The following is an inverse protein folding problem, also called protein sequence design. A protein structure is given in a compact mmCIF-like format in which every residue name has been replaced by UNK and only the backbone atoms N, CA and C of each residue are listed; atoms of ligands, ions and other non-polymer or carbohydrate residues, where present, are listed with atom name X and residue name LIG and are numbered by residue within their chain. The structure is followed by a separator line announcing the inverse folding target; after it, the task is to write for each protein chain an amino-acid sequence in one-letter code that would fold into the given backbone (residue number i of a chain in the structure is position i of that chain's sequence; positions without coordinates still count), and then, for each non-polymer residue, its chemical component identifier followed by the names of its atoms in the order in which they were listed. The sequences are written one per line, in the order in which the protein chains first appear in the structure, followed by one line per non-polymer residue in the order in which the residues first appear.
data_IF_535049657902
#
_entry.id   IF_535049657902
#
_cell.length_a   1.000
_cell.length_b   1.000
_cell.length_c   1.000
_cell.angle_alpha   90.00
_cell.angle_beta   90.00
_cell.angle_gamma   90.00
#
_symmetry.space_group_name_H-M   'P 1'
#
loop_
_entity.id
_entity.type
_entity.pdbx_description
1 polymer ?
#
# COMPACT_ATOMS: atom_id res chain seq x y z
N UNK A 1 3.85 62.25 4.66
CA UNK A 1 4.68 60.83 4.59
C UNK A 1 4.21 59.70 5.04
N UNK A 2 4.14 59.93 6.30
CA UNK A 2 3.89 58.87 7.57
C UNK A 2 2.28 57.65 7.14
N UNK A 3 1.78 58.37 6.65
CA UNK A 3 0.52 58.21 6.77
C UNK A 3 0.86 57.32 4.94
N UNK A 4 0.86 57.43 4.26
CA UNK A 4 1.19 56.54 3.30
C UNK A 4 1.81 55.50 3.08
N UNK A 5 2.87 55.26 4.11
CA UNK A 5 3.87 54.39 4.38
C UNK A 5 2.66 52.96 5.29
N UNK A 6 1.52 53.59 5.91
CA UNK A 6 0.85 52.82 6.85
C UNK A 6 -0.53 52.12 5.84
N UNK A 7 -0.52 53.14 4.54
CA UNK A 7 -1.52 52.68 3.57
C UNK A 7 -0.60 51.38 2.91
N UNK A 8 0.73 51.58 2.86
CA UNK A 8 0.91 50.51 1.57
C UNK A 8 1.43 49.27 2.42
N UNK A 9 1.85 49.52 3.55
CA UNK A 9 1.89 48.46 4.75
C UNK A 9 0.17 47.39 4.92
N UNK A 10 -0.66 48.36 4.69
CA UNK A 10 -1.68 47.99 5.07
C UNK A 10 -2.59 46.25 4.01
N UNK A 11 -1.88 47.41 2.49
CA UNK A 11 -2.40 46.61 1.25
C UNK A 11 -1.33 45.25 1.56
N UNK A 12 -0.58 45.16 1.79
CA UNK A 12 0.77 44.26 1.90
C UNK A 12 0.08 42.86 2.58
N UNK A 13 -0.14 43.89 3.99
CA UNK A 13 -0.54 42.65 4.96
C UNK A 13 -2.29 41.95 4.11
N UNK A 14 -3.05 42.54 3.72
CA UNK A 14 -4.88 41.96 2.85
C UNK A 14 -4.17 40.34 2.43
N UNK A 15 -3.23 40.63 1.50
CA UNK A 15 -2.75 39.32 0.93
C UNK A 15 -2.74 38.19 1.48
N UNK A 16 -2.24 37.96 3.10
CA UNK A 16 -2.03 37.19 3.69
C UNK A 16 -3.41 36.32 4.35
N UNK A 17 -4.49 37.42 4.55
CA UNK A 17 -5.84 37.00 5.74
C UNK A 17 -6.60 36.31 4.30
N UNK A 18 -6.05 36.30 2.80
CA UNK A 18 -7.41 35.86 2.24
C UNK A 18 -7.68 34.31 1.93
N UNK A 19 -6.52 33.53 2.72
CA UNK A 19 -6.07 32.39 2.59
C UNK A 19 -7.09 31.95 3.88
N UNK A 20 -8.59 31.65 3.69
CA UNK A 20 -9.05 30.34 4.96
C UNK A 20 -7.72 29.17 5.19
N UNK A 21 -7.38 29.18 6.26
CA UNK A 21 -6.15 28.35 6.46
C UNK A 21 -7.64 26.80 6.77
N UNK A 22 -8.72 26.19 5.97
CA UNK A 22 -9.15 25.32 6.12
C UNK A 22 -7.76 23.88 6.13
N UNK A 23 -7.15 24.00 7.57
CA UNK A 23 -6.45 22.60 7.92
C UNK A 23 -6.55 21.69 7.15
N UNK A 24 -5.50 21.56 5.75
CA UNK A 24 -5.85 20.60 5.52
C UNK A 24 -6.82 19.62 5.27
N UNK A 25 -7.45 19.50 4.37
CA UNK A 25 -8.46 18.86 3.75
C UNK A 25 -7.60 17.32 3.78
N UNK A 26 -7.95 16.69 4.77
CA UNK A 26 -7.02 15.57 5.44
C UNK A 26 -7.83 14.44 4.06
N UNK A 27 -7.18 14.44 3.21
CA UNK A 27 -7.69 13.27 2.03
C UNK A 27 -7.21 12.43 2.62
N UNK A 28 -8.18 11.61 3.17
CA UNK A 28 -7.61 9.89 3.84
C UNK A 28 -7.37 9.65 2.13
N UNK A 29 -6.23 9.05 2.31
CA UNK A 29 -5.62 8.22 0.96
C UNK A 29 -5.76 6.51 1.75
N UNK A 30 -6.86 5.71 1.20
CA UNK A 30 -7.16 4.78 1.02
C UNK A 30 -5.22 3.69 0.62
N UNK A 31 -4.93 3.23 1.40
CA UNK A 31 -3.76 2.54 1.62
C UNK A 31 -3.92 1.33 1.66
N UNK A 32 -3.85 0.23 0.73
CA UNK A 32 -4.51 -1.42 -0.11
C UNK A 32 -2.91 -2.03 1.19
N UNK A 33 -3.28 -2.32 2.52
CA UNK A 33 -2.14 -3.47 3.13
C UNK A 33 -2.55 -4.70 2.82
N UNK A 34 -1.76 -5.81 2.27
CA UNK A 34 -1.71 -6.47 2.07
C UNK A 34 -2.41 -7.79 3.34
N UNK A 35 -3.54 -8.84 3.54
CA UNK A 35 -4.05 -9.20 4.10
C UNK A 35 -2.87 -10.61 4.00
N UNK A 36 -2.70 -11.17 5.38
CA UNK A 36 -2.30 -12.56 5.43
C UNK A 36 -3.84 -13.17 5.22
N UNK A 37 -3.07 -14.26 3.64
CA UNK A 37 -4.31 -15.37 3.91
C UNK A 37 -4.43 -16.24 5.12
N UNK A 38 -5.47 -16.28 4.91
CA UNK A 38 -5.44 -18.14 6.41
C UNK A 38 -5.41 -19.18 6.15
N UNK A 39 -4.16 -19.10 5.18
CA UNK A 39 -4.16 -20.58 4.60
C UNK A 39 -3.32 -21.33 5.56
N UNK A 40 -2.93 -22.88 5.83
CA UNK A 40 -1.71 -23.28 6.27
C UNK A 40 -1.35 -24.21 4.76
N UNK A 41 0.06 -23.74 4.81
CA UNK A 41 0.97 -24.16 3.82
C UNK A 41 1.61 -25.65 4.31
N UNK A 42 1.27 -26.15 2.88
CA UNK A 42 1.85 -27.97 2.98
C UNK A 42 3.05 -27.47 3.06
N UNK A 43 4.00 -28.58 3.89
CA UNK A 43 5.54 -29.21 4.02
C UNK A 43 5.97 -29.28 2.12
N UNK A 44 6.89 -28.25 2.43
CA UNK A 44 7.63 -28.44 0.80
C UNK A 44 8.24 -29.38 0.80
N UNK A 45 8.32 -30.51 -0.43
CA UNK A 45 9.53 -31.81 -0.36
C UNK A 45 10.88 -31.62 -1.04
N UNK A 46 11.44 -32.13 -0.46
CA UNK A 46 13.05 -31.95 -1.18
C UNK A 46 13.20 -32.45 -2.34
N UNK A 47 13.84 -31.74 -3.40
CA UNK A 47 14.26 -32.36 -5.00
C UNK A 47 15.42 -33.37 -4.66
N UNK A 48 15.17 -34.09 -4.88
CA UNK A 48 16.63 -35.41 -5.22
C UNK A 48 17.42 -35.55 -6.40
N UNK A 49 17.76 -35.45 -7.30
CA UNK A 49 18.61 -35.58 -8.80
C UNK A 49 18.76 -37.30 -9.18
N UNK A 50 18.90 -37.88 -7.87
CA UNK A 50 18.97 -39.61 -8.15
C UNK A 50 17.53 -39.90 -7.93
N UNK A 51 16.23 -39.43 -7.72
CA UNK A 51 15.37 -39.92 -7.33
C UNK A 51 13.98 -39.17 -8.42
N UNK A 52 13.72 -39.26 -9.26
CA UNK A 52 12.79 -38.85 -10.89
C UNK A 52 11.40 -38.17 -9.79
N UNK A 53 11.18 -39.32 -9.00
CA UNK A 53 10.01 -39.57 -8.08
C UNK A 53 9.53 -37.92 -7.24
N UNK A 54 10.59 -37.50 -6.90
CA UNK A 54 10.88 -36.09 -6.21
C UNK A 54 10.53 -35.13 -6.75
N UNK A 55 11.21 -34.86 -8.21
CA UNK A 55 10.63 -33.99 -9.49
C UNK A 55 8.66 -33.67 -9.40
N UNK A 56 8.68 -35.20 -9.09
CA UNK A 56 6.87 -35.50 -9.55
C UNK A 56 6.30 -35.09 -7.76
N UNK A 57 6.46 -34.90 -7.18
CA UNK A 57 6.20 -34.60 -5.84
C UNK A 57 6.36 -33.25 -5.68
N UNK A 58 7.58 -32.39 -6.41
CA UNK A 58 7.50 -31.20 -6.30
C UNK A 58 6.67 -30.34 -6.66
N UNK A 59 6.24 -31.26 -8.27
CA UNK A 59 5.29 -30.12 -9.20
C UNK A 59 3.86 -30.36 -8.22
N UNK A 60 3.38 -31.47 -7.87
CA UNK A 60 2.24 -31.60 -7.19
C UNK A 60 1.93 -30.75 -5.69
N UNK A 61 2.85 -30.65 -5.26
CA UNK A 61 3.13 -29.60 -4.11
C UNK A 61 3.02 -28.38 -4.71
N UNK A 62 3.73 -27.56 -6.05
CA UNK A 62 3.06 -26.15 -6.58
C UNK A 62 2.04 -26.65 -6.90
N UNK A 63 1.20 -27.21 -7.27
CA UNK A 63 0.17 -27.20 -7.78
C UNK A 63 -1.07 -27.04 -7.08
N UNK A 64 -1.00 -27.66 -5.61
CA UNK A 64 -1.53 -27.30 -4.42
C UNK A 64 -1.59 -26.20 -3.85
N UNK A 65 0.04 -25.81 -4.02
CA UNK A 65 -0.15 -24.53 -3.17
C UNK A 65 -0.59 -23.03 -4.33
N UNK A 66 -0.67 -23.47 -5.61
CA UNK A 66 -1.35 -22.32 -6.39
C UNK A 66 -2.69 -22.53 -6.09
N UNK A 67 -3.48 -23.53 -6.00
CA UNK A 67 -5.20 -23.57 -5.84
C UNK A 67 -5.37 -23.09 -4.68
N UNK A 68 -4.70 -22.95 -3.52
CA UNK A 68 -4.76 -23.05 -1.94
C UNK A 68 -4.62 -21.21 -2.22
N UNK A 69 -3.42 -20.85 -2.69
CA UNK A 69 -3.31 -19.52 -2.93
C UNK A 69 -4.29 -19.05 -3.92
N UNK A 70 -5.17 -19.01 -4.90
CA UNK A 70 -5.73 -18.71 -6.27
C UNK A 70 -7.14 -18.36 -4.91
N UNK A 71 -7.66 -19.27 -3.49
CA UNK A 71 -8.52 -19.17 -2.81
C UNK A 71 -8.74 -17.90 -1.93
N UNK A 72 -7.42 -17.61 -1.94
CA UNK A 72 -6.94 -16.05 -0.86
C UNK A 72 -7.39 -14.63 -1.74
N UNK A 73 -7.88 -14.92 -2.83
CA UNK A 73 -7.81 -13.73 -4.51
C UNK A 73 -9.74 -13.70 -4.28
N UNK A 74 -10.36 -14.03 -3.94
CA UNK A 74 -11.81 -14.22 -4.30
C UNK A 74 -12.59 -14.67 -2.96
N UNK A 75 -11.58 -13.67 -1.73
CA UNK A 75 -12.11 -13.45 -0.53
C UNK A 75 -12.64 -12.01 -0.53
#
# INVERSE_FOLDING_TARGET
MKILVFFVLSILLVGCAAKPEVITKTQYQDVYIPVKCQVKMPEKPKFDKKDLGSARALAVYYRQVEILLKGCIDE
#
